data_IF_976639076682
#
_entry.id   IF_976639076682
#
_cell.length_a   1.000
_cell.length_b   1.000
_cell.length_c   1.000
_cell.angle_alpha   90.00
_cell.angle_beta   90.00
_cell.angle_gamma   90.00
#
_symmetry.space_group_name_H-M   'P 1'
#
loop_
_entity.id
_entity.type
_entity.pdbx_description
1 polymer ?
#
# COMPACT_ATOMS: atom_id res chain seq x y z
N UNK A 1 25.03 -1.84 -16.57
CA UNK A 1 24.70 -0.80 -16.02
C UNK A 1 23.59 0.21 -15.99
N UNK A 2 23.44 0.19 -17.99
CA UNK A 2 22.02 0.33 -18.48
C UNK A 2 20.99 -0.13 -17.82
N UNK A 3 20.68 -0.93 -17.15
CA UNK A 3 19.78 -1.88 -16.95
C UNK A 3 19.26 -1.26 -15.95
N UNK A 4 19.87 -0.71 -14.60
CA UNK A 4 19.46 -0.08 -13.72
C UNK A 4 18.91 0.96 -13.47
N UNK A 5 19.75 2.17 -14.92
CA UNK A 5 19.06 3.40 -14.70
C UNK A 5 17.74 3.53 -15.20
N UNK A 6 16.97 2.60 -16.16
CA UNK A 6 15.56 2.57 -16.44
C UNK A 6 15.08 1.76 -15.43
N UNK A 7 15.41 1.38 -14.70
CA UNK A 7 14.27 0.49 -13.11
C UNK A 7 14.70 1.58 -12.31
N UNK A 8 15.47 2.63 -11.74
CA UNK A 8 15.55 3.81 -11.54
C UNK A 8 14.54 5.08 -11.83
N UNK A 9 14.39 4.86 -13.20
CA UNK A 9 13.42 6.22 -13.67
C UNK A 9 12.16 5.54 -13.29
N UNK A 10 11.62 4.31 -13.26
CA UNK A 10 10.45 3.30 -13.17
C UNK A 10 10.36 3.73 -12.22
N UNK A 11 10.58 3.20 -11.12
CA UNK A 11 10.67 3.03 -9.55
C UNK A 11 10.77 5.05 -8.93
N UNK A 12 10.96 6.00 -9.69
CA UNK A 12 10.82 7.36 -9.26
C UNK A 12 9.52 7.83 -9.86
N UNK A 13 9.35 7.49 -10.94
CA UNK A 13 8.31 7.89 -11.58
C UNK A 13 6.58 7.03 -11.16
N UNK A 14 6.83 5.88 -10.53
CA UNK A 14 5.92 5.44 -10.12
C UNK A 14 5.60 5.53 -8.83
N UNK A 15 6.62 5.89 -7.98
CA UNK A 15 6.68 6.59 -6.51
C UNK A 15 6.32 8.10 -6.71
N UNK A 16 6.08 9.09 -7.65
CA UNK A 16 6.08 10.16 -8.05
C UNK A 16 4.41 10.15 -7.84
N UNK A 17 3.76 9.44 -8.70
CA UNK A 17 2.18 9.12 -9.40
C UNK A 17 1.39 8.99 -8.36
N UNK A 18 2.09 7.33 -8.28
CA UNK A 18 0.70 6.82 -7.12
C UNK A 18 -0.24 7.71 -6.12
N UNK A 19 1.42 8.24 -5.21
CA UNK A 19 0.37 8.64 -3.99
C UNK A 19 -0.50 10.65 -4.53
N UNK A 20 -0.23 10.43 -6.04
CA UNK A 20 -0.52 11.70 -6.41
C UNK A 20 -2.06 11.32 -6.92
N UNK A 21 -2.00 10.35 -7.80
CA UNK A 21 -3.11 10.11 -8.32
C UNK A 21 -4.59 9.54 -7.63
N UNK A 22 -3.98 8.98 -6.27
CA UNK A 22 -4.62 8.39 -5.01
C UNK A 22 -5.79 9.54 -4.67
N UNK A 23 -4.57 10.71 -4.12
CA UNK A 23 -4.59 12.22 -3.33
C UNK A 23 -6.42 12.85 -4.47
N UNK A 24 -5.25 12.98 -5.71
CA UNK A 24 -6.26 13.72 -6.90
C UNK A 24 -7.72 12.95 -7.27
N UNK A 25 -7.36 12.03 -6.82
CA UNK A 25 -9.39 11.16 -6.97
C UNK A 25 -10.16 11.78 -5.75
N UNK A 26 -9.53 11.68 -4.37
CA UNK A 26 -9.95 12.18 -3.57
C UNK A 26 -10.61 13.06 -3.17
N UNK A 27 -9.99 14.21 -4.09
CA UNK A 27 -10.11 15.72 -4.11
C UNK A 27 -11.41 15.70 -5.17
N UNK A 28 -11.85 14.75 -5.90
CA UNK A 28 -12.90 15.25 -6.57
C UNK A 28 -14.57 14.75 -5.93
N UNK A 29 -14.47 14.39 -4.92
CA UNK A 29 -15.93 14.32 -4.34
C UNK A 29 -15.83 15.04 -3.07
N UNK A 30 -17.11 15.74 -2.89
CA UNK A 30 -16.98 16.29 -1.73
C UNK A 30 -17.51 15.90 -0.25
N UNK A 31 -17.01 16.55 0.99
CA UNK A 31 -17.29 16.14 2.12
C UNK A 31 -18.51 15.40 2.32
N UNK A 32 -19.53 15.79 1.85
CA UNK A 32 -21.12 15.06 1.80
C UNK A 32 -20.96 13.62 1.38
N UNK A 33 -20.45 13.34 -0.25
CA UNK A 33 -20.19 12.31 -0.43
C UNK A 33 -19.54 11.29 -0.30
N UNK A 34 -19.31 10.87 1.24
CA UNK A 34 -18.41 10.25 1.77
C UNK A 34 -18.96 8.53 0.99
N UNK A 35 -20.16 7.94 0.95
CA UNK A 35 -20.67 7.15 -0.08
C UNK A 35 -19.78 6.71 -1.14
N UNK A 36 -19.94 7.80 -2.31
CA UNK A 36 -19.86 8.05 -3.40
C UNK A 36 -17.81 7.62 -3.25
N UNK A 37 -17.50 8.53 -2.30
CA UNK A 37 -15.71 8.26 -2.70
C UNK A 37 -15.83 7.00 -2.05
N UNK A 38 -16.30 6.56 -0.87
CA UNK A 38 -15.87 5.03 -0.36
C UNK A 38 -15.89 3.74 -1.89
N UNK A 39 -17.28 4.06 -2.42
CA UNK A 39 -17.60 3.42 -3.62
C UNK A 39 -16.20 3.41 -4.49
N UNK A 40 -16.08 4.67 -5.17
CA UNK A 40 -15.02 4.80 -6.05
C UNK A 40 -13.44 3.96 -5.72
N UNK A 41 -13.27 4.44 -4.37
CA UNK A 41 -12.19 3.53 -4.14
C UNK A 41 -12.25 2.39 -3.95
N UNK A 42 -13.00 1.24 -3.63
CA UNK A 42 -13.51 0.10 -3.81
C UNK A 42 -13.19 -0.15 -4.98
N UNK A 43 -13.60 0.10 -5.93
CA UNK A 43 -13.43 -0.01 -7.85
C UNK A 43 -11.91 0.23 -7.84
N UNK A 44 -11.78 1.08 -7.69
CA UNK A 44 -10.61 1.25 -7.57
C UNK A 44 -9.10 0.45 -7.26
N UNK A 45 -9.37 -0.05 -5.92
CA UNK A 45 -8.71 -0.95 -5.31
C UNK A 45 -9.34 -2.37 -6.36
N UNK A 46 -10.48 -2.61 -6.59
CA UNK A 46 -10.61 -4.09 -6.96
C UNK A 46 -9.86 -4.05 -8.31
N UNK A 47 -10.32 -3.05 -9.77
CA UNK A 47 -9.37 -2.79 -10.42
C UNK A 47 -7.74 -2.98 -10.96
N UNK A 48 -7.33 -2.58 -9.89
CA UNK A 48 -5.85 -2.41 -9.59
C UNK A 48 -5.06 -3.63 -9.16
N UNK A 49 -6.52 -4.33 -8.46
CA UNK A 49 -6.19 -5.95 -8.05
C UNK A 49 -6.19 -7.39 -9.09
N UNK A 50 -7.40 -6.75 -10.08
CA UNK A 50 -7.38 -7.33 -11.24
C UNK A 50 -6.16 -6.98 -11.97
N UNK A 51 -6.40 -5.89 -12.59
CA UNK A 51 -4.85 -5.55 -13.66
C UNK A 51 -3.56 -6.12 -13.62
N UNK A 52 -3.09 -6.11 -12.00
CA UNK A 52 -1.84 -6.76 -11.53
C UNK A 52 -2.40 -8.31 -11.51
N UNK A 53 -3.34 -8.96 -12.02
CA UNK A 53 -3.63 -10.99 -12.01
C UNK A 53 -3.62 -10.41 -13.61
N UNK A 54 -4.34 -10.09 -13.64
CA UNK A 54 -3.94 -10.08 -15.43
C UNK A 54 -2.97 -9.90 -16.31
N UNK A 55 -1.93 -8.76 -15.32
CA UNK A 55 -0.39 -8.67 -16.01
C UNK A 55 0.32 -9.86 -15.71
N UNK A 56 -0.11 -10.52 -14.76
CA UNK A 56 0.98 -11.56 -14.05
C UNK A 56 0.96 -13.04 -14.87
N UNK A 57 -0.61 -13.35 -15.36
CA UNK A 57 -0.87 -13.71 -16.72
C UNK A 57 0.18 -13.81 -17.64
N UNK A 58 -0.62 -12.29 -18.20
CA UNK A 58 -0.27 -12.40 -19.71
C UNK A 58 1.49 -12.26 -19.91
N UNK A 59 2.17 -11.50 -18.69
CA UNK A 59 3.54 -11.16 -18.75
C UNK A 59 4.39 -12.42 -19.19
N UNK A 60 4.28 -13.65 -18.93
CA UNK A 60 5.07 -14.70 -18.66
C UNK A 60 4.51 -15.37 -20.73
N UNK A 61 3.41 -15.38 -20.81
CA UNK A 61 2.96 -15.78 -21.98
C UNK A 61 3.61 -14.97 -22.86
N UNK A 62 3.70 -13.48 -22.91
CA UNK A 62 3.88 -12.69 -24.07
C UNK A 62 5.76 -12.95 -23.73
N UNK A 63 6.14 -12.94 -23.08
CA UNK A 63 7.80 -13.34 -23.08
C UNK A 63 8.52 -14.29 -23.78
N UNK A 64 7.51 -15.17 -23.50
CA UNK A 64 7.87 -16.84 -23.50
C UNK A 64 7.25 -17.74 -24.98
N UNK A 65 6.29 -17.10 -25.65
CA UNK A 65 5.55 -17.77 -26.41
C UNK A 65 6.00 -16.70 -28.07
N UNK A 66 6.75 -15.46 -28.02
CA UNK A 66 7.03 -14.70 -29.30
C UNK A 66 8.75 -14.75 -28.61
N UNK A 67 9.39 -15.57 -29.87
CA UNK A 67 10.35 -15.17 -30.38
C UNK A 67 10.96 -13.56 -30.91
N UNK A 68 11.63 -12.88 -30.17
CA UNK A 68 11.72 -11.38 -30.74
C UNK A 68 13.30 -11.27 -30.89
N UNK A 69 13.54 -10.72 -31.94
CA UNK A 69 15.34 -10.50 -32.12
C UNK A 69 16.15 -11.99 -32.09
N UNK A 70 15.48 -13.08 -32.26
CA UNK A 70 16.55 -14.21 -32.20
C UNK A 70 16.86 -15.20 -31.04
N UNK A 71 16.46 -14.02 -30.07
CA UNK A 71 16.30 -14.23 -28.46
C UNK A 71 15.57 -15.13 -27.44
N UNK A 72 15.72 -16.29 -27.29
CA UNK A 72 14.13 -17.65 -26.62
C UNK A 72 13.40 -16.64 -25.76
N UNK A 73 13.77 -15.23 -25.33
CA UNK A 73 12.35 -14.02 -24.33
C UNK A 73 12.04 -12.95 -25.35
N UNK A 74 11.58 -12.41 -25.08
CA UNK A 74 11.08 -11.30 -25.56
C UNK A 74 10.63 -10.23 -24.68
N UNK A 75 11.77 -9.86 -24.35
CA UNK A 75 11.77 -8.75 -23.35
C UNK A 75 10.96 -7.06 -23.77
N UNK A 76 11.13 -6.93 -25.17
CA UNK A 76 10.89 -5.30 -25.53
C UNK A 76 9.46 -5.57 -26.21
N UNK A 77 8.09 -6.62 -25.93
CA UNK A 77 7.30 -7.04 -25.85
C UNK A 77 6.62 -6.83 -24.47
N UNK A 78 7.93 -7.36 -23.45
CA UNK A 78 6.79 -7.43 -22.68
C UNK A 78 6.63 -6.21 -21.66
N UNK A 79 7.75 -5.32 -21.81
CA UNK A 79 8.32 -3.93 -21.58
C UNK A 79 7.23 -2.69 -22.33
N UNK A 80 7.12 -2.94 -23.46
CA UNK A 80 6.20 -1.79 -24.85
C UNK A 80 4.95 -2.11 -24.61
N UNK A 81 4.63 -3.40 -24.17
CA UNK A 81 2.86 -3.14 -23.77
C UNK A 81 2.25 -2.65 -22.52
N UNK A 82 3.06 -2.48 -21.63
CA UNK A 82 2.95 -1.74 -20.45
C UNK A 82 3.12 -0.32 -20.64
N UNK A 83 3.91 0.11 -21.84
CA UNK A 83 4.49 1.61 -21.88
C UNK A 83 3.25 2.20 -22.92
N UNK A 84 3.07 0.92 -24.22
CA UNK A 84 1.48 1.97 -25.04
C UNK A 84 0.14 2.10 -24.14
N UNK A 85 -0.02 0.87 -23.27
CA UNK A 85 -1.29 1.24 -22.65
C UNK A 85 -0.80 2.50 -21.04
N UNK A 86 -0.01 2.59 -20.61
CA UNK A 86 0.15 4.01 -20.13
C UNK A 86 0.38 5.21 -21.05
N UNK A 87 0.81 5.24 -21.96
CA UNK A 87 0.60 6.31 -23.27
C UNK A 87 -1.05 6.71 -23.23
N UNK A 88 -1.88 5.45 -23.63
CA UNK A 88 -3.20 5.65 -23.93
C UNK A 88 -3.74 6.45 -22.30
N UNK A 89 -3.67 5.72 -21.04
CA UNK A 89 -4.01 5.99 -19.91
C UNK A 89 -3.64 7.85 -19.49
N UNK A 90 -2.42 8.41 -20.34
CA UNK A 90 -2.18 9.39 -19.94
C UNK A 90 -3.11 10.39 -20.86
N UNK A 91 -3.12 9.91 -22.19
CA UNK A 91 -4.12 10.84 -22.95
C UNK A 91 -5.15 11.14 -22.49
N UNK A 92 -5.91 9.55 -21.91
CA UNK A 92 -7.68 9.94 -21.23
C UNK A 92 -7.30 10.70 -20.56
N UNK A 93 -6.59 10.79 -19.31
CA UNK A 93 -6.31 11.55 -18.12
C UNK A 93 -6.31 12.84 -18.81
N UNK A 94 -5.26 13.38 -19.86
CA UNK A 94 -5.37 14.69 -20.17
C UNK A 94 -6.28 15.38 -20.75
N UNK A 95 -7.24 14.25 -21.33
CA UNK A 95 -8.26 14.48 -22.40
C UNK A 95 -9.63 15.34 -21.34
N UNK A 96 -9.23 14.65 -19.87
CA UNK A 96 -10.47 14.50 -19.14
C UNK A 96 -10.11 15.97 -18.25
N UNK A 97 -8.76 17.10 -18.45
CA UNK A 97 -8.96 18.40 -17.57
C UNK A 97 -9.82 18.90 -17.15
N UNK A 98 -10.84 19.17 -18.18
CA UNK A 98 -11.83 20.11 -18.25
C UNK A 98 -12.98 19.73 -17.06
N UNK A 99 -13.22 18.63 -17.16
CA UNK A 99 -14.17 17.83 -15.92
C UNK A 99 -13.23 17.69 -14.38
N UNK A 100 -12.09 18.22 -14.37
CA UNK A 100 -11.89 17.54 -13.33
C UNK A 100 -11.68 19.05 -11.87
N UNK A 101 -11.97 18.33 -11.21
CA UNK A 101 -11.59 19.44 -9.30
C UNK A 101 -10.49 19.95 -9.26
N UNK A 102 -10.10 21.14 -9.28
CA UNK A 102 -8.97 21.65 -8.84
C UNK A 102 -8.94 22.17 -7.45
N UNK A 103 -8.24 21.20 -7.13
CA UNK A 103 -8.09 21.41 -4.81
C UNK A 103 -7.39 22.26 -5.24
N UNK A 104 -7.29 23.72 -4.41
CA UNK A 104 -6.37 24.19 -3.80
C UNK A 104 -4.93 23.66 -3.11
N UNK A 105 -3.88 24.08 -3.56
CA UNK A 105 -2.18 24.04 -3.01
C UNK A 105 -2.03 23.76 -1.76
N UNK A 106 -1.90 23.01 -1.03
CA UNK A 106 -1.42 23.23 0.38
C UNK A 106 -0.61 24.28 0.32
N UNK A 107 -0.37 25.14 1.09
CA UNK A 107 0.37 26.05 1.36
C UNK A 107 1.57 25.60 2.41
N UNK A 108 2.86 25.32 2.00
CA UNK A 108 3.85 25.08 2.30
C UNK A 108 4.66 23.85 1.91
N UNK A 109 5.89 23.38 2.85
CA UNK A 109 6.53 22.17 2.77
C UNK A 109 6.04 21.19 3.57
N UNK A 110 4.84 20.72 3.06
CA UNK A 110 4.25 19.86 4.50
C UNK A 110 5.05 18.53 5.14
N UNK A 111 6.04 18.18 3.86
CA UNK A 111 7.37 16.54 4.46
C UNK A 111 8.04 17.30 5.59
N UNK A 112 8.45 18.51 5.21
CA UNK A 112 8.90 18.98 6.19
C UNK A 112 8.79 19.91 7.72
N UNK A 113 7.16 19.91 7.41
CA UNK A 113 6.33 20.37 8.36
C UNK A 113 6.33 18.98 9.14
N UNK A 114 6.46 17.76 9.00
CA UNK A 114 5.89 16.96 9.25
C UNK A 114 7.28 16.49 10.20
N UNK A 115 8.30 16.21 9.57
CA UNK A 115 9.66 16.03 9.97
C UNK A 115 10.03 17.09 11.02
N UNK A 116 9.78 18.18 11.30
CA UNK A 116 10.23 18.92 12.07
C UNK A 116 9.46 18.82 13.70
N UNK A 117 8.01 18.52 12.98
CA UNK A 117 6.69 18.20 14.46
C UNK A 117 7.26 17.08 15.25
N UNK A 118 7.74 15.74 14.23
CA UNK A 118 8.26 14.62 15.15
C UNK A 118 9.50 14.56 15.58
N UNK A 119 10.36 15.82 15.44
CA UNK A 119 11.55 15.81 15.85
C UNK A 119 11.93 16.79 17.20
N UNK A 120 10.05 17.97 16.87
CA UNK A 120 10.42 18.49 18.05
C UNK A 120 9.10 18.05 19.07
N UNK A 121 8.45 17.21 18.70
CA UNK A 121 7.75 16.12 20.14
C UNK A 121 8.56 15.32 20.98
N UNK A 122 9.93 14.80 19.69
CA UNK A 122 10.56 13.63 20.57
C UNK A 122 11.70 14.40 21.26
N UNK A 123 12.25 15.71 20.98
CA UNK A 123 13.28 16.75 21.88
C UNK A 123 12.47 16.91 23.12
N UNK A 124 11.31 17.33 23.07
CA UNK A 124 10.59 17.54 24.21
C UNK A 124 10.24 16.51 25.07
N UNK A 125 9.64 15.70 24.40
CA UNK A 125 9.08 14.22 25.22
C UNK A 125 10.33 13.99 25.60
N UNK A 126 12.00 13.56 25.64
CA UNK A 126 13.25 13.50 25.79
C UNK A 126 13.28 14.78 27.35
N UNK A 127 13.00 15.86 27.03
CA UNK A 127 13.06 17.00 28.20
C UNK A 127 11.72 16.87 29.47
N UNK A 128 11.04 16.66 28.72
CA UNK A 128 9.72 16.07 30.02
C UNK A 128 9.93 14.54 30.78
N UNK A 129 10.81 14.41 30.31
CA UNK A 129 11.10 12.97 30.63
C UNK A 129 12.17 13.22 32.02
N UNK A 130 13.28 13.48 31.51
CA UNK A 130 14.00 14.44 32.31
C UNK A 130 13.64 15.64 33.32
N UNK A 131 12.61 16.22 33.21
CA UNK A 131 12.01 17.22 34.24
C UNK A 131 10.95 16.58 35.29
N UNK A 132 10.44 15.18 34.91
CA UNK A 132 9.60 14.77 35.78
C UNK A 132 8.24 15.68 35.31
N UNK A 133 7.95 15.98 34.30
CA UNK A 133 6.74 15.95 34.12
C UNK A 133 5.84 15.71 33.97
N UNK A 134 4.38 16.16 33.73
CA UNK A 134 3.04 15.32 33.65
C UNK A 134 2.99 14.52 32.42
N UNK A 135 2.26 13.67 32.84
CA UNK A 135 2.37 12.22 31.62
C UNK A 135 1.18 12.93 30.43
N UNK A 136 1.41 13.32 29.20
CA UNK A 136 0.42 13.78 28.37
C UNK A 136 0.04 12.44 27.48
N UNK A 137 -1.13 11.87 27.03
CA UNK A 137 -2.16 10.81 26.52
C UNK A 137 -1.28 10.22 25.51
N UNK A 138 -0.62 11.14 24.42
CA UNK A 138 0.00 10.73 23.40
C UNK A 138 1.40 11.68 23.09
N UNK A 139 2.36 11.10 23.16
CA UNK A 139 3.35 11.62 22.49
C UNK A 139 3.99 12.57 21.79
N UNK A 140 3.01 12.62 20.54
CA UNK A 140 2.80 13.09 20.04
C UNK A 140 2.49 15.34 20.55
N UNK A 141 1.68 14.89 21.20
CA UNK A 141 0.79 16.68 22.18
C UNK A 141 1.92 17.08 22.72
N UNK A 142 3.58 16.59 22.84
CA UNK A 142 4.15 17.82 23.23
C UNK A 142 4.60 18.71 22.32
N UNK A 143 3.72 19.30 20.99
CA UNK A 143 4.11 19.81 20.34
C UNK A 143 2.73 20.18 19.79
N UNK A 144 1.71 20.68 20.58
CA UNK A 144 0.58 20.93 21.01
C UNK A 144 0.33 22.24 20.57
N UNK A 145 1.78 23.14 21.78
CA UNK A 145 2.33 24.43 21.60
C UNK A 145 2.40 25.03 19.73
N UNK A 146 2.78 24.16 18.97
CA UNK A 146 3.38 24.73 18.30
C UNK A 146 2.94 24.48 16.34
N UNK A 147 1.60 23.22 16.71
CA UNK A 147 0.94 22.52 15.47
C UNK A 147 -0.40 22.83 15.96
N UNK A 148 -0.95 22.98 14.70
CA UNK A 148 -2.80 22.65 14.84
C UNK A 148 -3.34 21.19 15.37
N UNK A 149 -4.59 20.98 16.14
CA UNK A 149 -4.60 20.05 16.65
C UNK A 149 -5.11 18.74 15.26
N UNK A 150 -5.79 19.85 14.40
CA UNK A 150 -5.39 18.64 13.01
C UNK A 150 -4.58 18.19 12.34
N UNK A 151 -3.35 19.18 12.10
CA UNK A 151 -1.93 18.75 11.73
C UNK A 151 -1.67 18.07 12.83
N UNK A 152 -1.59 17.71 14.28
CA UNK A 152 -1.29 16.55 15.23
C UNK A 152 -1.39 15.18 14.55
N UNK A 153 -3.30 15.28 14.84
CA UNK A 153 -3.96 14.62 13.98
C UNK A 153 -3.71 13.43 12.96
N UNK A 154 -3.30 14.39 11.78
CA UNK A 154 -2.43 13.75 10.55
C UNK A 154 -1.30 12.99 10.85
N UNK A 155 -0.51 13.71 11.97
CA UNK A 155 0.89 12.85 11.67
C UNK A 155 0.71 11.84 12.82
N UNK A 156 -0.38 11.67 13.54
CA UNK A 156 -0.47 10.50 14.48
C UNK A 156 -0.55 9.71 13.37
N UNK A 157 -1.44 10.00 12.46
CA UNK A 157 -2.22 8.63 11.99
C UNK A 157 -1.03 8.51 10.65
N UNK A 158 -0.62 9.08 10.21
CA UNK A 158 0.80 8.96 9.75
C UNK A 158 1.92 7.59 10.09
N UNK A 159 2.13 8.30 11.56
CA UNK A 159 3.32 7.35 12.28
C UNK A 159 2.52 6.21 12.89
N UNK A 160 1.57 5.89 13.12
CA UNK A 160 0.33 4.99 13.07
C UNK A 160 0.70 3.95 11.93
N UNK A 161 0.56 4.35 10.76
CA UNK A 161 0.30 3.56 9.30
C UNK A 161 1.55 3.21 9.00
N UNK A 162 2.58 4.09 9.18
CA UNK A 162 3.79 3.84 9.03
C UNK A 162 5.34 2.29 9.38
N UNK A 163 4.50 3.00 10.91
CA UNK A 163 4.97 1.52 12.09
C UNK A 163 4.12 0.33 11.05
N UNK A 164 2.80 -0.10 11.24
CA UNK A 164 2.02 -0.80 10.91
C UNK A 164 2.65 -1.77 9.30
N UNK A 165 3.12 -1.01 8.53
CA UNK A 165 3.44 -1.10 7.06
C UNK A 165 5.10 -1.17 7.51
N UNK A 166 5.89 -0.92 7.96
CA UNK A 166 7.55 -1.10 8.37
C UNK A 166 7.80 -2.55 7.74
N UNK A 167 7.24 -3.72 8.69
CA UNK A 167 7.58 -5.19 8.05
C UNK A 167 7.65 -5.69 7.16
N UNK A 168 6.81 -4.85 6.16
CA UNK A 168 6.14 -5.43 4.74
C UNK A 168 7.86 -6.46 3.67
N UNK A 169 8.91 -5.41 3.73
CA UNK A 169 10.02 -6.22 3.42
C UNK A 169 10.69 -7.39 3.15
N UNK A 170 10.24 -8.41 4.20
CA UNK A 170 10.83 -9.70 4.32
C UNK A 170 10.28 -10.61 4.01
N UNK A 171 8.92 -9.92 3.00
CA UNK A 171 8.15 -11.76 2.88
C UNK A 171 9.14 -12.40 1.49
N UNK A 172 9.47 -11.55 0.80
CA UNK A 172 9.95 -12.74 -0.61
C UNK A 172 11.52 -13.15 0.52
N UNK A 173 12.43 -12.83 0.97
CA UNK A 173 13.70 -13.42 1.64
C UNK A 173 13.30 -14.30 2.24
N UNK A 174 11.62 -14.48 3.08
CA UNK A 174 11.28 -15.39 4.01
C UNK A 174 11.12 -16.85 2.89
N UNK A 175 10.36 -16.74 1.67
CA UNK A 175 10.01 -17.37 0.32
C UNK A 175 10.87 -17.59 0.27
N UNK A 176 12.38 -17.34 -0.41
CA UNK A 176 13.50 -18.43 -0.81
C UNK A 176 14.46 -19.00 -0.14
N UNK A 177 13.63 -18.92 1.32
CA UNK A 177 13.53 -20.35 2.41
C UNK A 177 12.95 -21.54 2.88
N UNK A 178 12.18 -20.92 2.27
CA UNK A 178 10.52 -22.10 2.52
C UNK A 178 10.93 -23.13 0.92
N UNK A 179 10.59 -24.33 1.45
CA UNK A 179 10.21 -25.56 0.75
C UNK A 179 9.31 -24.96 -0.07
N UNK A 180 9.41 -24.93 -1.89
CA UNK A 180 7.95 -24.24 -2.48
C UNK A 180 7.35 -25.33 -2.88
N UNK A 181 7.19 -26.73 -2.49
CA UNK A 181 6.45 -27.83 -2.98
C UNK A 181 5.43 -27.71 -2.01
N UNK A 182 3.92 -27.68 -2.92
CA UNK A 182 2.74 -28.03 -1.72
C UNK A 182 2.14 -28.80 -2.56
N UNK A 183 2.39 -30.25 -2.31
CA UNK A 183 2.00 -31.41 -2.81
C UNK A 183 2.35 -31.33 -4.09
N UNK A 184 2.28 -31.57 -5.06
CA UNK A 184 2.93 -31.99 -6.68
C UNK A 184 3.44 -31.05 -7.41
N UNK A 185 2.93 -30.04 -6.86
CA UNK A 185 3.18 -28.38 -7.44
C UNK A 185 4.05 -27.47 -6.89
N UNK A 186 5.53 -27.38 -7.27
CA UNK A 186 6.61 -26.73 -6.80
C UNK A 186 6.04 -25.02 -6.82
N UNK A 187 5.66 -24.31 -6.33
CA UNK A 187 5.33 -22.81 -6.27
C UNK A 187 6.74 -22.09 -5.98
N UNK A 188 7.01 -21.62 -7.13
CA UNK A 188 8.27 -20.48 -7.45
C UNK A 188 8.28 -19.38 -6.54
N UNK A 189 9.37 -19.02 -5.74
CA UNK A 189 9.56 -18.00 -5.09
C UNK A 189 9.05 -16.44 -5.21
N UNK A 190 9.11 -16.16 -6.72
CA UNK A 190 8.29 -15.37 -8.04
C UNK A 190 6.93 -15.20 -7.53
N UNK A 191 6.19 -16.82 -7.46
CA UNK A 191 5.07 -16.86 -7.89
C UNK A 191 4.37 -16.36 -5.90
N UNK A 192 4.77 -16.38 -5.34
CA UNK A 192 4.36 -16.08 -3.99
C UNK A 192 3.81 -14.46 -4.28
N UNK A 193 4.46 -13.60 -4.52
CA UNK A 193 3.71 -12.19 -4.42
C UNK A 193 2.55 -12.05 -5.48
N UNK A 194 2.38 -13.14 -6.25
CA UNK A 194 1.37 -13.52 -7.18
C UNK A 194 0.10 -13.80 -6.18
N UNK A 195 0.37 -14.41 -5.56
CA UNK A 195 -0.69 -14.86 -4.30
C UNK A 195 -1.72 -13.79 -3.94
N UNK A 196 -0.55 -12.59 -4.07
CA UNK A 196 -1.89 -11.03 -2.92
C UNK A 196 -2.52 -10.63 -3.54
N UNK A 197 -2.63 -10.12 -5.17
CA UNK A 197 -3.60 -9.80 -5.76
C UNK A 197 -4.99 -10.99 -5.89
N UNK A 198 -4.56 -12.16 -6.24
CA UNK A 198 -5.50 -13.44 -6.13
C UNK A 198 -6.34 -13.46 -4.40
N UNK A 199 -5.55 -13.74 -3.61
CA UNK A 199 -6.04 -13.52 -2.22
C UNK A 199 -7.40 -12.34 -2.09
N UNK A 200 -6.73 -11.10 -2.35
CA UNK A 200 -7.56 -9.82 -2.21
C UNK A 200 -8.61 -9.59 -3.18
N UNK A 201 -8.49 -10.51 -4.58
CA UNK A 201 -9.78 -10.39 -4.94
C UNK A 201 -10.67 -11.32 -4.97
N UNK A 202 -10.65 -12.32 -4.00
CA UNK A 202 -11.53 -13.84 -3.55
C UNK A 202 -11.50 -12.92 -1.97
N UNK A 203 -10.99 -12.73 -1.60
CA UNK A 203 -11.25 -11.64 0.16
C UNK A 203 -12.08 -10.93 0.15
N UNK A 204 -11.91 -9.70 -1.37
CA UNK A 204 -13.01 -8.47 -1.12
C UNK A 204 -14.27 -8.46 -0.83
N UNK A 205 -14.41 -9.16 -1.79
CA UNK A 205 -16.31 -10.20 -2.15
C UNK A 205 -16.71 -10.55 -1.05
N UNK A 206 -15.77 -11.52 -0.18
CA UNK A 206 -16.60 -11.96 0.92
C UNK A 206 -16.25 -11.04 1.80
N UNK A 207 -15.64 -10.22 2.24
CA UNK A 207 -15.34 -9.59 3.41
C UNK A 207 -16.85 -8.60 3.66
N UNK A 208 -17.08 -8.04 2.17
CA UNK A 208 -18.08 -6.69 1.45
C UNK A 208 -19.37 -7.46 1.37
N UNK A 209 -19.32 -8.68 1.13
CA UNK A 209 -20.67 -9.30 0.84
C UNK A 209 -21.05 -10.00 2.00
N UNK A 210 -20.62 -10.76 2.83
CA UNK A 210 -20.59 -11.86 3.75
C UNK A 210 -20.14 -11.20 4.98
N UNK A 211 -18.79 -11.07 5.39
CA UNK A 211 -18.61 -10.46 6.87
C UNK A 211 -18.83 -9.60 7.06
N UNK A 212 -18.30 -8.12 6.55
CA UNK A 212 -19.59 -6.95 7.17
C UNK A 212 -20.74 -6.70 7.25
N UNK A 213 -21.34 -7.40 6.57
CA UNK A 213 -22.96 -7.28 6.63
C UNK A 213 -23.29 -7.80 7.97
N UNK A 214 -22.88 -9.13 7.89
CA UNK A 214 -23.12 -9.85 9.10
C UNK A 214 -22.43 -9.50 10.78
N UNK A 215 -21.28 -8.91 10.57
CA UNK A 215 -20.63 -8.31 11.80
C UNK A 215 -21.59 -7.14 12.35
N UNK A 216 -21.95 -6.51 10.85
CA UNK A 216 -22.70 -5.23 11.23
C UNK A 216 -24.49 -5.26 11.87
N UNK A 217 -24.70 -7.11 11.73
CA UNK A 217 -25.97 -7.29 12.79
C UNK A 217 -25.40 -7.07 14.53
N UNK A 218 -24.12 -7.52 14.66
CA UNK A 218 -23.87 -7.70 15.88
C UNK A 218 -22.98 -6.79 16.37
N UNK A 219 -22.00 -5.97 15.49
CA UNK A 219 -21.73 -4.75 16.20
C UNK A 219 -21.27 -3.51 15.53
N UNK A 220 -21.15 -2.75 15.72
CA UNK A 220 -21.37 -1.10 14.94
C UNK A 220 -19.57 -1.48 14.16
N UNK A 221 -19.17 -1.38 13.41
CA UNK A 221 -17.72 -1.82 12.42
C UNK A 221 -17.46 -0.40 11.86
N UNK A 222 -16.65 0.60 13.01
CA UNK A 222 -15.93 1.61 12.24
C UNK A 222 -14.94 1.05 11.42
N UNK A 223 -14.07 2.26 10.55
CA UNK A 223 -13.36 1.72 9.85
C UNK A 223 -11.77 1.43 10.27
N UNK A 224 -11.62 2.03 12.24
CA UNK A 224 -10.72 1.99 12.81
C UNK A 224 -10.70 0.49 13.61
N UNK A 225 -11.70 -0.01 13.59
CA UNK A 225 -12.06 -1.48 14.56
C UNK A 225 -12.02 -2.15 13.50
N UNK A 226 -11.85 -2.40 11.77
CA UNK A 226 -12.06 -3.38 10.85
C UNK A 226 -10.22 -3.42 10.53
N UNK A 227 -9.35 -2.20 10.89
CA UNK A 227 -8.07 -2.18 10.90
C UNK A 227 -7.74 -2.60 11.71
N UNK A 228 -8.18 -2.70 13.32
CA UNK A 228 -7.48 -3.23 14.81
C UNK A 228 -7.67 -4.94 14.40
N UNK A 229 -9.00 -5.07 13.59
CA UNK A 229 -8.87 -6.34 13.92
C UNK A 229 -8.40 -7.31 12.97
N UNK A 230 -7.76 -6.89 12.24
CA UNK A 230 -7.10 -7.19 10.71
C UNK A 230 -5.90 -7.14 10.90
N UNK A 231 -5.96 -6.51 12.18
CA UNK A 231 -4.14 -5.96 12.66
C UNK A 231 -3.50 -7.29 13.30
N UNK A 232 -4.75 -7.66 14.38
CA UNK A 232 -4.56 -8.41 15.15
C UNK A 232 -4.59 -10.36 14.36
N UNK A 233 -5.28 -10.01 13.63
CA UNK A 233 -5.03 -11.41 12.65
C UNK A 233 -4.05 -11.56 12.43
N UNK A 234 -3.17 -10.51 11.51
CA UNK A 234 -2.05 -10.72 11.12
C UNK A 234 -0.48 -10.48 12.11
N UNK A 235 -0.88 -10.38 13.42
CA UNK A 235 0.03 -9.91 14.63
C UNK A 235 0.15 -11.61 14.81
N UNK A 236 -1.36 -12.75 14.98
CA UNK A 236 -1.62 -13.88 14.96
C UNK A 236 -0.55 -14.74 13.47
N UNK A 237 -0.87 -14.67 12.39
CA UNK A 237 0.07 -14.96 11.62
C UNK A 237 1.34 -14.58 11.65
N UNK A 238 1.92 -13.56 11.98
CA UNK A 238 3.51 -13.47 12.42
C UNK A 238 4.07 -14.37 13.35
N UNK A 239 3.38 -14.29 14.48
CA UNK A 239 3.71 -15.02 15.43
C UNK A 239 3.29 -17.04 15.18
N UNK A 240 2.59 -17.58 14.61
CA UNK A 240 2.18 -18.62 13.70
C UNK A 240 3.88 -19.13 12.39
N UNK A 241 3.92 -18.11 11.66
CA UNK A 241 4.81 -18.21 10.90
C UNK A 241 6.26 -17.97 11.17
N UNK A 242 6.47 -17.11 12.63
CA UNK A 242 7.74 -17.41 13.58
C UNK A 242 7.86 -18.76 14.33
N UNK A 243 6.81 -19.22 14.65
CA UNK A 243 6.86 -20.74 15.67
C UNK A 243 7.08 -21.79 14.40
N UNK A 244 6.46 -21.63 13.38
CA UNK A 244 7.00 -22.64 12.27
C UNK A 244 8.16 -22.85 11.84
N UNK A 245 9.22 -21.55 11.31
CA UNK A 245 10.40 -21.12 11.69
C UNK A 245 11.41 -21.49 12.27
N UNK A 246 10.81 -21.60 14.08
CA UNK A 246 11.96 -21.73 15.01
C UNK A 246 11.63 -23.09 15.04
N UNK A 247 10.83 -24.15 14.66
CA UNK A 247 10.85 -25.70 14.19
C UNK A 247 11.03 -26.02 13.49
N UNK A 248 11.54 -25.14 12.40
CA UNK A 248 12.58 -26.19 11.12
C UNK A 248 14.09 -25.29 11.40
N UNK A 249 14.32 -24.60 12.31
CA UNK A 249 15.65 -24.43 12.67
C UNK A 249 16.33 -25.11 13.42
N UNK A 250 15.03 -25.73 14.49
CA UNK A 250 15.69 -27.15 15.59
C UNK A 250 15.27 -28.64 15.44
N UNK A 251 14.62 -28.60 14.20
CA UNK A 251 14.74 -30.15 13.50
C UNK A 251 15.72 -30.41 12.19
#
# INVERSE_FOLDING_TARGET
MLDFSGLAVIALATGGIKPCVSAFAADQFEEHEVNERNQFFSFFYFAINAGSLVAILLTPMLRGRVKCFGSEYCFPLAFGVPGVLMLLAFILFVSGWRYYKIAPAAKGNVVFSVFCCIIYAAKKKISALFKGQDKVEHWLDYAASKYSNYFLSGVKSLVAVSVLFGPGSTWVLQARRMDGRVGPFTILPDQINTLNPLIILIMVPIFEAFIYPTARKFCNITPLRKMATGGILAAVAFIMAGLVQVQRCLG
#
